data_IF_135915509138
#
_entry.id   IF_135915509138
#
_cell.length_a   1.000
_cell.length_b   1.000
_cell.length_c   1.000
_cell.angle_alpha   90.00
_cell.angle_beta   90.00
_cell.angle_gamma   90.00
#
_symmetry.space_group_name_H-M   'P 1'
#
loop_
_entity.id
_entity.type
_entity.pdbx_description
1 polymer ?
#
# COMPACT_ATOMS: atom_id res chain seq x y z
N UNK A 1 -4.52 -15.67 -24.81
CA UNK A 1 -5.61 -14.08 -24.56
C UNK A 1 -4.90 -13.24 -24.58
N UNK A 2 -4.96 -12.41 -25.32
CA UNK A 2 -4.31 -11.18 -24.84
C UNK A 2 -5.21 -10.06 -23.92
N UNK A 3 -5.28 -9.97 -22.97
CA UNK A 3 -5.96 -9.39 -22.21
C UNK A 3 -5.62 -7.96 -22.50
N UNK A 4 -7.40 -7.33 -23.23
CA UNK A 4 -6.78 -6.28 -23.77
C UNK A 4 -7.10 -5.36 -22.57
N UNK A 5 -6.31 -4.61 -22.07
CA UNK A 5 -6.68 -3.19 -21.05
C UNK A 5 -7.28 -2.71 -20.69
N UNK A 6 -8.55 -3.15 -20.21
CA UNK A 6 -9.98 -2.11 -19.98
C UNK A 6 -9.89 -0.73 -19.99
N UNK A 7 -11.14 -0.23 -20.65
CA UNK A 7 -10.85 1.16 -20.99
C UNK A 7 -10.71 2.27 -19.92
N UNK A 8 -10.86 2.06 -19.28
CA UNK A 8 -11.21 2.36 -17.52
C UNK A 8 -9.80 2.65 -16.34
N UNK A 9 -8.78 2.02 -17.37
CA UNK A 9 -7.50 1.56 -16.60
C UNK A 9 -7.03 2.69 -15.91
N UNK A 10 -6.85 4.01 -17.01
CA UNK A 10 -6.13 5.22 -15.89
C UNK A 10 -7.32 5.87 -14.78
N UNK A 11 -8.48 5.75 -14.52
CA UNK A 11 -9.67 5.87 -13.99
C UNK A 11 -8.88 5.43 -12.46
N UNK A 12 -9.01 4.03 -12.34
CA UNK A 12 -8.61 2.60 -11.17
C UNK A 12 -7.12 3.64 -11.04
N UNK A 13 -6.18 3.48 -11.87
CA UNK A 13 -5.00 3.80 -11.78
C UNK A 13 -5.19 5.13 -10.22
N UNK A 14 -5.43 6.35 -11.00
CA UNK A 14 -5.75 7.53 -10.50
C UNK A 14 -6.94 7.85 -8.87
N UNK A 15 -7.80 6.38 -8.64
CA UNK A 15 -8.55 6.33 -7.49
C UNK A 15 -7.16 6.03 -6.17
N UNK A 16 -6.63 5.03 -6.75
CA UNK A 16 -5.67 4.08 -6.07
C UNK A 16 -4.63 5.44 -5.52
N UNK A 17 -4.27 5.97 -6.46
CA UNK A 17 -3.09 7.36 -5.92
C UNK A 17 -3.90 8.22 -5.03
N UNK A 18 -5.40 8.63 -5.58
CA UNK A 18 -5.66 9.51 -4.46
C UNK A 18 -6.00 8.69 -3.38
N UNK A 19 -6.13 7.81 -3.12
CA UNK A 19 -6.74 7.53 -2.13
C UNK A 19 -4.73 6.16 -0.98
N UNK A 20 -3.58 6.68 -1.89
CA UNK A 20 -2.65 6.13 -1.43
C UNK A 20 -2.36 6.03 -0.03
N UNK A 21 -3.03 7.14 0.77
CA UNK A 21 -2.59 6.79 2.45
C UNK A 21 -3.42 5.51 2.67
N UNK A 22 -4.65 5.01 2.38
CA UNK A 22 -5.65 3.86 2.70
C UNK A 22 -5.16 2.96 1.71
N UNK A 23 -4.62 2.39 0.79
CA UNK A 23 -3.68 1.87 0.39
C UNK A 23 -2.50 1.31 0.32
N UNK A 24 -1.96 2.06 1.38
CA UNK A 24 -0.60 1.83 1.26
C UNK A 24 -0.31 0.86 2.13
N UNK A 25 -0.71 0.80 3.93
CA UNK A 25 -0.58 -0.38 4.19
C UNK A 25 -1.31 -1.98 4.34
N UNK A 26 -2.21 -1.75 3.56
CA UNK A 26 -2.52 -3.16 2.55
C UNK A 26 -1.68 -3.50 1.17
N UNK A 27 -1.40 -2.93 0.69
CA UNK A 27 -0.16 -2.67 -0.25
C UNK A 27 1.04 -3.81 0.78
N UNK A 28 1.47 -2.74 1.53
CA UNK A 28 2.84 -3.29 2.38
C UNK A 28 2.41 -4.33 3.08
N UNK A 29 1.08 -5.30 2.94
CA UNK A 29 0.55 -6.30 3.94
C UNK A 29 0.84 -6.28 5.57
N UNK A 30 0.34 -4.63 5.76
CA UNK A 30 0.41 -4.42 7.83
C UNK A 30 -1.07 -4.48 7.73
N UNK A 31 -2.10 -4.47 6.85
CA UNK A 31 -3.56 -4.37 7.65
C UNK A 31 -4.45 -5.04 6.16
N UNK A 32 -5.82 -5.41 6.83
CA UNK A 32 -6.67 -6.04 5.55
C UNK A 32 -7.04 -4.78 5.42
N UNK A 33 -8.25 -4.82 3.82
CA UNK A 33 -9.09 -3.47 4.09
C UNK A 33 -9.49 -2.63 4.87
N UNK A 34 -10.84 -4.47 5.39
CA UNK A 34 -11.52 -4.55 5.92
C UNK A 34 -11.69 -3.50 7.60
N UNK A 35 -9.96 -3.69 7.64
CA UNK A 35 -9.29 -3.18 9.05
C UNK A 35 -8.83 -1.57 9.03
N UNK A 36 -8.74 -1.35 7.47
CA UNK A 36 -8.71 0.11 7.47
C UNK A 36 -9.95 0.68 6.87
N UNK A 37 -11.18 -0.21 6.31
CA UNK A 37 -12.21 0.24 6.43
C UNK A 37 -12.92 0.99 8.30
N UNK A 38 -12.75 0.38 9.31
CA UNK A 38 -12.99 0.90 10.18
C UNK A 38 -12.06 1.72 11.29
N UNK A 39 -10.67 1.82 10.60
CA UNK A 39 -9.60 2.75 11.32
C UNK A 39 -10.40 4.10 11.43
N UNK A 40 -9.96 4.42 12.47
CA UNK A 40 -9.23 5.79 12.65
C UNK A 40 -8.94 6.75 12.25
N UNK A 41 -8.89 8.20 11.75
CA UNK A 41 -7.61 9.02 10.97
C UNK A 41 -6.13 8.64 11.84
N UNK A 42 -5.98 8.50 13.17
CA UNK A 42 -4.98 8.14 13.76
C UNK A 42 -4.35 7.06 13.68
N UNK A 43 -5.65 6.22 13.88
CA UNK A 43 -5.23 4.28 13.15
C UNK A 43 -4.62 4.26 12.04
N UNK A 44 -5.42 5.06 10.92
CA UNK A 44 -4.39 4.59 9.59
C UNK A 44 -3.38 5.56 9.68
N UNK A 45 -3.13 7.01 10.17
CA UNK A 45 -1.68 7.34 10.44
C UNK A 45 -0.72 6.22 11.04
N UNK A 46 -1.24 5.91 11.84
CA UNK A 46 -0.01 4.59 12.47
C UNK A 46 0.35 3.31 11.72
N UNK A 47 -0.63 3.05 10.61
CA UNK A 47 -0.33 1.93 10.10
C UNK A 47 0.54 2.46 8.99
N UNK A 48 0.07 3.53 8.29
CA UNK A 48 1.46 3.93 7.28
C UNK A 48 2.83 4.06 7.60
N UNK A 49 2.98 5.05 9.37
CA UNK A 49 4.10 4.88 9.73
C UNK A 49 4.95 3.40 9.72
N UNK A 50 4.12 2.33 10.48
CA UNK A 50 4.34 0.54 10.43
C UNK A 50 4.63 -0.10 8.88
N UNK A 51 4.05 0.66 8.05
CA UNK A 51 4.24 0.05 6.45
C UNK A 51 5.40 0.88 6.15
N UNK A 52 5.71 1.54 6.30
CA UNK A 52 7.22 2.80 5.99
C UNK A 52 7.91 2.01 6.59
N UNK A 53 8.31 1.89 8.03
CA UNK A 53 9.24 1.43 8.68
C UNK A 53 9.55 -0.33 8.11
N UNK A 54 8.62 -0.83 7.64
CA UNK A 54 8.67 -2.42 7.33
C UNK A 54 9.24 -2.13 6.05
N UNK A 55 8.96 -1.34 5.22
CA UNK A 55 9.45 -1.19 3.79
C UNK A 55 11.13 -0.64 3.96
N UNK A 56 11.43 -0.09 4.44
CA UNK A 56 12.52 0.27 5.33
C UNK A 56 13.80 -0.44 5.86
N UNK A 57 13.11 -1.77 6.76
CA UNK A 57 13.37 -3.03 7.03
C UNK A 57 13.74 -3.82 5.95
N UNK A 58 12.95 -4.02 5.34
CA UNK A 58 13.12 -4.97 4.34
C UNK A 58 14.41 -4.25 3.03
N UNK A 59 14.43 -3.02 2.49
CA UNK A 59 15.40 -2.12 2.29
C UNK A 59 16.56 -2.52 2.70
N UNK A 60 16.57 -2.64 4.24
CA UNK A 60 17.57 -2.79 4.67
C UNK A 60 18.29 -4.24 5.32
N UNK A 61 17.43 -5.19 5.11
CA UNK A 61 18.18 -6.58 4.51
C UNK A 61 18.53 -6.38 3.07
N UNK A 62 19.03 -5.91 2.48
CA UNK A 62 20.20 -5.67 1.59
C UNK A 62 21.58 -5.75 2.29
N UNK A 63 21.83 -6.67 3.63
CA UNK A 63 23.04 -7.22 3.74
C UNK A 63 23.97 -7.56 2.70
N UNK A 64 24.85 -6.47 2.24
CA UNK A 64 25.96 -6.77 1.63
C UNK A 64 26.40 -8.57 1.29
N UNK A 65 26.16 -9.04 0.25
CA UNK A 65 26.55 -10.31 -0.31
C UNK A 65 27.45 -9.72 -1.52
N UNK A 66 29.05 -9.28 -0.92
CA UNK A 66 30.42 -9.51 -1.97
C UNK A 66 30.61 -7.98 -2.19
#
# INVERSE_FOLDING_TARGET
MAYSKPANQAEIINEVNDNDAFWFPVIAGVATREEMERATMKEVQILNEVASRKLELMGGVGIEDE
#
